data_IF_648804136014
#
_entry.id   IF_648804136014
#
_cell.length_a   1.000
_cell.length_b   1.000
_cell.length_c   1.000
_cell.angle_alpha   90.00
_cell.angle_beta   90.00
_cell.angle_gamma   90.00
#
_symmetry.space_group_name_H-M   'P 1'
#
loop_
_entity.id
_entity.type
_entity.pdbx_description
1 polymer ?
#
# COMPACT_ATOMS: atom_id res chain seq x y z
N UNK A 1 -1.38 -12.66 -25.48
CA UNK A 1 -1.74 -13.48 -24.31
C UNK A 1 -1.70 -12.15 -23.31
N UNK A 2 -2.75 -12.02 -22.60
CA UNK A 2 -2.08 -11.17 -21.26
C UNK A 2 -1.71 -11.58 -20.32
N UNK A 3 -0.29 -11.38 -20.12
CA UNK A 3 -0.07 -11.35 -18.95
C UNK A 3 -0.33 -10.73 -17.73
N UNK A 4 -0.93 -11.91 -16.46
CA UNK A 4 -1.52 -10.99 -15.26
C UNK A 4 -3.33 -11.11 -15.73
N UNK A 5 -3.50 -10.74 -13.74
CA UNK A 5 -5.14 -10.46 -13.86
C UNK A 5 -5.32 -9.05 -13.55
N UNK A 6 -6.21 -8.13 -13.80
CA UNK A 6 -6.84 -6.85 -13.37
C UNK A 6 -7.00 -7.68 -11.63
N UNK A 7 -6.80 -6.68 -10.71
CA UNK A 7 -7.65 -6.43 -9.28
C UNK A 7 -8.78 -7.02 -9.05
N UNK A 8 -10.27 -6.32 -10.12
CA UNK A 8 -11.25 -6.42 -10.41
C UNK A 8 -11.33 -8.23 -10.71
N UNK A 9 -10.84 -8.25 -11.86
CA UNK A 9 -11.04 -10.16 -11.62
C UNK A 9 -10.88 -11.13 -10.61
N UNK A 10 -9.59 -10.45 -10.27
CA UNK A 10 -9.05 -11.06 -9.05
C UNK A 10 -9.76 -11.11 -7.63
N UNK A 11 -10.31 -10.08 -7.13
CA UNK A 11 -11.13 -10.16 -5.80
C UNK A 11 -12.41 -10.03 -6.39
N UNK A 12 -12.97 -9.91 -7.27
CA UNK A 12 -14.39 -10.55 -7.64
C UNK A 12 -15.00 -12.30 -7.84
N UNK A 13 -14.20 -13.01 -7.65
CA UNK A 13 -13.48 -14.47 -7.88
C UNK A 13 -14.47 -15.35 -6.86
N UNK A 14 -14.66 -14.82 -5.83
CA UNK A 14 -15.25 -15.12 -4.66
C UNK A 14 -14.20 -16.01 -3.88
N UNK A 15 -12.61 -15.84 -3.82
CA UNK A 15 -11.55 -16.16 -3.29
C UNK A 15 -11.24 -15.06 -2.31
N UNK A 16 -10.54 -15.88 -0.87
CA UNK A 16 -9.79 -14.85 -0.27
C UNK A 16 -8.04 -14.81 -0.31
N UNK A 17 -7.53 -13.96 -0.80
CA UNK A 17 -6.11 -13.87 -0.93
C UNK A 17 -5.81 -12.97 0.74
N UNK A 18 -4.77 -13.35 0.91
CA UNK A 18 -3.39 -12.98 1.53
C UNK A 18 -2.11 -11.87 0.83
N UNK A 19 -1.56 -11.46 1.40
CA UNK A 19 -0.35 -10.96 0.92
C UNK A 19 0.41 -11.54 0.13
N UNK A 20 0.42 -12.95 0.81
CA UNK A 20 1.64 -13.84 0.79
C UNK A 20 1.05 -14.67 -1.05
N UNK A 21 0.06 -14.09 -1.50
CA UNK A 21 -0.86 -14.97 -1.92
C UNK A 21 -0.76 -14.48 -3.78
N UNK A 22 0.08 -13.40 -3.77
CA UNK A 22 -0.04 -12.42 -4.50
C UNK A 22 1.15 -11.84 -4.88
N UNK A 23 1.36 -11.46 -6.35
CA UNK A 23 2.55 -10.79 -6.55
C UNK A 23 2.46 -9.35 -7.50
N UNK A 24 2.76 -8.60 -7.56
CA UNK A 24 2.45 -7.42 -9.09
C UNK A 24 3.63 -7.52 -9.75
N UNK A 25 3.68 -7.89 -11.17
CA UNK A 25 3.82 -7.96 -11.94
C UNK A 25 4.89 -6.55 -12.50
N UNK A 26 6.59 -6.75 -12.60
CA UNK A 26 6.70 -5.13 -13.40
C UNK A 26 6.30 -4.88 -14.29
N UNK A 27 6.84 -3.30 -14.33
CA UNK A 27 6.35 -2.79 -15.57
C UNK A 27 7.32 -1.54 -16.17
N UNK A 28 7.69 -0.90 -16.79
CA UNK A 28 8.31 -0.31 -17.30
C UNK A 28 9.04 1.09 -16.16
N UNK A 29 10.05 1.30 -15.99
CA UNK A 29 10.27 2.33 -15.36
C UNK A 29 11.27 3.50 -15.95
N UNK A 30 11.00 4.34 -15.54
CA UNK A 30 11.73 6.30 -16.26
C UNK A 30 12.44 7.04 -15.44
N UNK A 31 12.04 6.65 -14.33
CA UNK A 31 12.50 7.68 -13.01
C UNK A 31 12.83 6.78 -11.99
N UNK A 32 14.00 7.39 -11.07
CA UNK A 32 14.70 6.81 -9.88
C UNK A 32 14.00 6.63 -8.91
N UNK A 33 14.52 5.40 -8.16
CA UNK A 33 13.39 5.05 -7.02
C UNK A 33 12.61 6.49 -5.82
N UNK A 34 13.69 7.62 -5.54
CA UNK A 34 13.86 8.32 -4.71
C UNK A 34 12.76 9.58 -5.38
N UNK A 35 12.33 9.38 -6.76
CA UNK A 35 11.10 10.46 -7.16
C UNK A 35 9.62 10.09 -7.14
N UNK A 36 9.51 8.64 -6.59
CA UNK A 36 8.50 8.03 -5.97
C UNK A 36 7.61 9.11 -4.89
N UNK A 37 6.78 9.53 -5.01
CA UNK A 37 6.04 10.38 -4.44
C UNK A 37 5.10 9.64 -3.26
N UNK A 38 5.25 9.48 -1.61
CA UNK A 38 4.82 8.70 -0.97
C UNK A 38 3.63 9.20 -0.35
N UNK A 39 3.24 10.84 -0.62
CA UNK A 39 2.19 11.42 -0.01
C UNK A 39 0.55 10.75 0.02
N UNK A 40 0.08 10.55 0.94
CA UNK A 40 -0.95 9.70 1.00
C UNK A 40 -1.89 10.28 2.29
N UNK A 41 -3.05 10.29 2.13
CA UNK A 41 -4.02 10.84 3.08
C UNK A 41 -4.80 10.17 3.68
N UNK A 42 -4.60 9.99 5.41
CA UNK A 42 -5.35 9.28 6.37
C UNK A 42 -6.21 9.58 5.90
N UNK A 43 -7.21 10.83 6.05
CA UNK A 43 -8.59 11.19 6.28
C UNK A 43 -8.90 12.14 5.42
N UNK A 44 -9.98 12.71 4.90
CA UNK A 44 -10.90 13.72 4.01
C UNK A 44 -9.30 15.07 4.40
N UNK A 45 -9.03 15.30 5.37
CA UNK A 45 -8.64 16.66 5.43
C UNK A 45 -7.24 16.25 6.58
N UNK A 46 -6.75 15.53 6.44
CA UNK A 46 -5.23 14.91 6.94
C UNK A 46 -4.38 14.11 5.98
N UNK A 47 -3.65 14.78 5.18
CA UNK A 47 -2.69 14.43 4.53
C UNK A 47 -1.30 14.34 5.27
N UNK A 48 -0.90 13.13 4.88
CA UNK A 48 0.76 12.58 5.50
C UNK A 48 1.56 12.53 4.19
N UNK A 49 2.76 13.14 4.88
CA UNK A 49 3.81 12.77 3.77
C UNK A 49 4.49 11.52 3.30
N UNK A 50 3.92 10.67 4.58
CA UNK A 50 4.49 9.07 4.09
C UNK A 50 3.31 8.15 4.41
N UNK A 51 3.21 7.01 4.04
CA UNK A 51 1.52 6.12 4.12
C UNK A 51 1.69 5.31 5.98
N UNK A 52 2.49 6.06 6.41
CA UNK A 52 2.91 4.88 7.71
C UNK A 52 2.01 5.35 9.41
N UNK A 53 1.91 4.88 9.63
CA UNK A 53 0.90 5.42 10.98
C UNK A 53 0.92 3.51 12.08
N UNK A 54 1.59 4.22 13.20
CA UNK A 54 1.60 3.99 14.04
C UNK A 54 0.18 3.29 15.00
N UNK A 55 -0.02 1.83 15.12
CA UNK A 55 -1.40 1.10 16.10
C UNK A 55 -1.74 1.84 17.08
N UNK A 56 -2.87 2.25 17.78
CA UNK A 56 -2.84 2.55 19.29
C UNK A 56 -2.89 1.44 19.92
N UNK A 57 -1.59 1.25 20.34
CA UNK A 57 -1.20 0.34 21.55
C UNK A 57 -0.26 0.28 22.50
N UNK A 58 -0.60 0.17 23.79
CA UNK A 58 0.41 0.16 24.65
C UNK A 58 1.75 -0.03 24.67
N UNK A 59 1.84 -0.68 23.92
CA UNK A 59 3.56 -1.83 23.24
C UNK A 59 4.08 -0.93 22.35
N UNK A 60 3.60 0.46 21.68
CA UNK A 60 3.70 0.63 20.58
C UNK A 60 3.93 2.54 20.13
N UNK A 61 3.07 3.13 20.92
CA UNK A 61 1.98 4.59 20.81
C UNK A 61 2.41 4.70 22.26
N UNK A 62 3.58 5.39 22.69
CA UNK A 62 3.99 6.15 23.51
C UNK A 62 4.63 7.79 23.17
N UNK A 63 4.17 8.50 23.74
CA UNK A 63 5.17 10.01 23.74
C UNK A 63 6.24 10.44 22.46
N UNK A 64 6.67 8.99 23.60
CA UNK A 64 7.97 9.28 21.93
C UNK A 64 8.04 8.69 20.93
N UNK A 65 7.34 8.20 20.09
CA UNK A 65 6.88 7.74 19.07
C UNK A 65 5.53 8.16 18.23
N UNK A 66 4.70 9.02 19.00
CA UNK A 66 3.83 10.39 18.15
C UNK A 66 4.80 11.58 18.15
#
# INVERSE_FOLDING_TARGET
MEDGYTAEKLFNSGFSYTYDDLIFLPHYIDFAADDVNLSSSLSRNIPLSTPFVASPMDTVSESAMA
#
